data_IF_655429312461
#
_entry.id   IF_655429312461
#
_cell.length_a   1.000
_cell.length_b   1.000
_cell.length_c   1.000
_cell.angle_alpha   90.00
_cell.angle_beta   90.00
_cell.angle_gamma   90.00
#
_symmetry.space_group_name_H-M   'P 1'
#
loop_
_entity.id
_entity.type
_entity.pdbx_description
1 polymer ?
#
# COMPACT_ATOMS: atom_id res chain seq x y z
N UNK A 1 34.79 -9.73 35.62
CA UNK A 1 34.04 -10.49 35.05
C UNK A 1 32.75 -9.30 33.74
N UNK A 2 32.65 -8.58 34.55
CA UNK A 2 31.61 -8.40 33.75
C UNK A 2 31.90 -7.36 32.23
N UNK A 3 33.58 -7.04 32.28
CA UNK A 3 34.16 -6.12 30.90
C UNK A 3 34.53 -7.29 30.02
N UNK A 4 34.32 -8.86 30.76
CA UNK A 4 34.74 -9.87 29.25
C UNK A 4 33.45 -9.77 28.81
N UNK A 5 32.32 -9.62 29.14
CA UNK A 5 31.15 -9.70 28.45
C UNK A 5 30.46 -8.51 27.68
N UNK A 6 30.95 -7.33 27.69
CA UNK A 6 30.69 -6.36 26.94
C UNK A 6 30.45 -6.37 25.31
N UNK A 7 31.69 -6.81 25.30
CA UNK A 7 32.91 -7.28 23.74
C UNK A 7 32.08 -8.66 22.77
N UNK A 8 30.99 -9.47 23.01
CA UNK A 8 30.57 -9.72 22.48
C UNK A 8 29.13 -8.91 22.19
N UNK A 9 28.25 -8.65 23.41
CA UNK A 9 27.60 -7.63 22.78
C UNK A 9 27.26 -6.46 22.44
N UNK A 10 28.80 -5.85 21.84
CA UNK A 10 28.76 -5.00 21.30
C UNK A 10 28.94 -5.53 19.62
N UNK A 11 29.89 -6.45 19.37
CA UNK A 11 29.87 -6.91 18.48
C UNK A 11 28.33 -7.89 17.27
N UNK A 12 27.11 -7.95 18.29
CA UNK A 12 26.28 -8.56 17.92
C UNK A 12 25.54 -7.53 17.53
N UNK A 13 25.58 -6.12 18.66
CA UNK A 13 24.49 -5.12 18.16
C UNK A 13 25.23 -4.52 16.94
N UNK A 14 26.43 -4.90 16.36
CA UNK A 14 26.89 -4.08 15.38
C UNK A 14 26.58 -5.10 14.00
N UNK A 15 26.61 -5.94 13.88
CA UNK A 15 25.77 -6.65 12.71
C UNK A 15 24.31 -6.62 12.11
N UNK A 16 23.76 -6.05 13.60
CA UNK A 16 21.78 -5.83 13.25
C UNK A 16 21.93 -4.82 12.61
N UNK A 17 22.76 -3.89 12.52
CA UNK A 17 22.85 -2.68 11.81
C UNK A 17 22.53 -2.50 10.71
N UNK A 18 23.49 -3.97 9.91
CA UNK A 18 23.59 -4.11 8.08
C UNK A 18 22.30 -4.51 7.57
N UNK A 19 21.76 -4.97 8.04
CA UNK A 19 19.98 -5.81 7.72
C UNK A 19 18.86 -5.16 7.24
N UNK A 20 18.96 -3.13 7.22
CA UNK A 20 17.45 -2.53 7.44
C UNK A 20 17.78 -1.82 5.50
N UNK A 21 18.77 -1.81 4.75
CA UNK A 21 17.97 -1.56 3.62
C UNK A 21 17.19 -3.25 2.81
N UNK A 22 15.76 -2.41 2.73
CA UNK A 22 14.72 -2.57 2.19
C UNK A 22 14.83 -2.58 0.73
N UNK A 23 15.04 -3.50 0.19
CA UNK A 23 15.84 -3.45 -1.46
C UNK A 23 14.89 -2.46 -2.23
N UNK A 24 15.49 -1.59 -3.34
CA UNK A 24 15.06 -0.50 -3.77
C UNK A 24 14.30 -1.39 -4.79
N UNK A 25 12.85 -1.13 -5.22
CA UNK A 25 12.11 -1.67 -6.07
C UNK A 25 12.86 -1.63 -7.45
N UNK A 26 12.80 -2.89 -8.25
CA UNK A 26 12.63 -3.19 -9.71
C UNK A 26 12.59 -2.06 -10.53
N UNK A 27 11.03 -1.66 -10.44
CA UNK A 27 10.74 -0.71 -11.04
C UNK A 27 9.94 0.64 -10.15
N UNK A 28 11.21 1.72 -9.91
CA UNK A 28 10.57 2.54 -8.74
C UNK A 28 9.62 3.84 -9.69
N UNK A 29 9.61 3.92 -10.35
CA UNK A 29 8.47 4.45 -11.32
C UNK A 29 7.14 4.14 -11.17
N UNK A 30 7.07 3.11 -11.65
CA UNK A 30 5.73 1.90 -11.14
C UNK A 30 5.68 2.02 -9.94
N UNK A 31 6.25 1.37 -9.38
CA UNK A 31 6.29 1.56 -7.54
C UNK A 31 5.88 2.79 -7.01
N UNK A 32 6.12 4.38 -7.68
CA UNK A 32 5.60 5.32 -7.15
C UNK A 32 4.26 5.80 -7.68
N UNK A 33 4.00 5.33 -8.63
CA UNK A 33 2.90 5.01 -9.70
C UNK A 33 1.83 4.78 -8.76
N UNK A 34 2.03 3.22 -8.14
CA UNK A 34 0.91 2.49 -7.70
C UNK A 34 0.80 2.88 -5.99
N UNK A 35 2.01 3.55 -5.59
CA UNK A 35 1.88 4.46 -3.73
C UNK A 35 0.92 5.61 -4.07
N UNK A 36 1.04 6.26 -4.96
CA UNK A 36 0.54 7.56 -5.10
C UNK A 36 -1.09 6.93 -5.43
N UNK A 37 -1.30 6.46 -6.02
CA UNK A 37 -2.72 6.03 -6.93
C UNK A 37 -3.48 5.45 -5.68
N UNK A 38 -2.61 4.58 -4.82
CA UNK A 38 -3.20 4.36 -3.64
C UNK A 38 -3.88 5.22 -2.33
N UNK A 39 -2.80 6.06 -2.32
CA UNK A 39 -2.89 7.32 -1.18
C UNK A 39 -4.48 8.17 -2.09
N UNK A 40 -4.49 8.28 -3.59
CA UNK A 40 -5.39 9.43 -3.66
C UNK A 40 -7.11 8.31 -3.60
N UNK A 41 -6.91 6.93 -4.51
CA UNK A 41 -7.56 6.10 -4.11
C UNK A 41 -8.66 6.06 -2.93
N UNK A 42 -7.38 5.69 -1.62
CA UNK A 42 -8.22 5.60 -0.43
C UNK A 42 -8.90 7.30 0.00
N UNK A 43 -7.98 8.36 -0.42
CA UNK A 43 -8.71 9.56 0.44
C UNK A 43 -10.31 9.28 -0.49
N UNK A 44 -10.57 9.01 -1.85
CA UNK A 44 -11.78 8.89 -2.74
C UNK A 44 -12.31 8.49 -2.33
N UNK A 45 -12.42 7.15 -1.51
CA UNK A 45 -13.15 6.08 -0.80
C UNK A 45 -13.53 6.69 0.30
N UNK A 46 -12.85 7.20 0.79
CA UNK A 46 -13.61 7.62 2.47
C UNK A 46 -14.32 8.93 2.06
N UNK A 47 -14.00 9.71 1.40
CA UNK A 47 -14.82 10.95 0.76
C UNK A 47 -16.30 10.34 0.39
N UNK A 48 -16.15 9.93 -0.19
CA UNK A 48 -17.30 8.69 -0.60
C UNK A 48 -18.35 8.26 0.49
N UNK A 49 -18.04 7.91 1.19
CA UNK A 49 -18.30 7.13 2.99
C UNK A 49 -18.74 8.31 3.32
N UNK A 50 -18.13 9.76 3.48
CA UNK A 50 -18.19 11.09 4.36
C UNK A 50 -19.22 11.79 4.23
N UNK A 51 -19.34 11.66 2.50
CA UNK A 51 -20.52 12.81 1.72
C UNK A 51 -21.99 11.45 1.38
N UNK A 52 -21.56 10.27 1.20
CA UNK A 52 -23.08 9.76 1.18
C UNK A 52 -22.09 8.75 -0.59
N UNK A 53 -22.78 7.67 -0.37
CA UNK A 53 -22.97 7.11 -1.81
C UNK A 53 -24.34 6.05 -1.69
N UNK A 54 -24.24 5.88 -3.05
CA UNK A 54 -25.87 5.11 -3.34
C UNK A 54 -25.55 3.74 -3.49
N UNK A 55 -24.88 3.32 -4.21
CA UNK A 55 -24.15 1.66 -4.47
C UNK A 55 -23.30 1.44 -3.85
N UNK A 56 -23.98 0.86 -2.76
CA UNK A 56 -22.91 0.24 -1.45
C UNK A 56 -22.08 -1.52 -2.06
N UNK A 57 -22.73 -1.81 -3.18
CA UNK A 57 -21.89 -2.90 -4.32
C UNK A 57 -21.19 -2.53 -5.15
N UNK A 58 -21.12 -1.62 -5.48
CA UNK A 58 -19.74 -0.43 -6.37
C UNK A 58 -18.60 -0.19 -5.25
N UNK A 59 -19.05 0.38 -3.76
CA UNK A 59 -18.43 0.93 -2.74
C UNK A 59 -17.58 -0.23 -2.11
N UNK A 60 -17.89 -1.73 -2.03
CA UNK A 60 -17.58 -2.62 -1.57
C UNK A 60 -16.34 -3.41 -2.79
N UNK A 61 -16.79 -3.53 -3.59
CA UNK A 61 -15.87 -3.68 -4.82
C UNK A 61 -14.68 -2.79 -5.01
N UNK A 62 -15.40 -1.37 -5.02
CA UNK A 62 -14.08 -0.53 -4.88
C UNK A 62 -12.89 -0.95 -3.65
N UNK A 63 -13.14 -0.99 -2.65
CA UNK A 63 -12.21 -1.36 -1.66
C UNK A 63 -12.10 -2.44 -1.09
N UNK A 64 -12.51 -3.68 -1.57
CA UNK A 64 -11.96 -4.93 -2.27
C UNK A 64 -10.61 -5.16 -3.18
N UNK A 65 -10.54 -3.74 -4.20
CA UNK A 65 -9.85 -4.41 -5.64
C UNK A 65 -8.65 -3.08 -4.47
N UNK A 66 -8.59 -1.97 -3.80
CA UNK A 66 -7.96 -1.55 -3.10
C UNK A 66 -6.82 -2.42 -2.08
N UNK A 67 -7.81 -3.16 -1.36
CA UNK A 67 -7.32 -4.38 -0.73
C UNK A 67 -6.04 -4.83 -1.52
N UNK A 68 -6.91 -5.39 -2.78
CA UNK A 68 -5.82 -6.18 -3.48
C UNK A 68 -4.48 -5.63 -4.70
N UNK A 69 -4.57 -4.27 -4.70
CA UNK A 69 -3.43 -3.67 -4.67
C UNK A 69 -2.65 -3.24 -3.97
N UNK A 70 -3.29 -3.17 -2.48
CA UNK A 70 -1.93 -2.92 -1.70
C UNK A 70 -1.26 -4.06 -1.43
N UNK A 71 -1.85 -5.42 -1.29
CA UNK A 71 -1.18 -6.77 -1.31
C UNK A 71 0.07 -6.63 -2.61
N UNK A 72 -0.94 -6.54 -3.81
CA UNK A 72 0.30 -6.62 -5.16
C UNK A 72 1.36 -5.81 -4.80
N UNK A 73 1.11 -4.24 -4.26
CA UNK A 73 2.38 -2.87 -3.97
C UNK A 73 3.47 -4.13 -3.21
N UNK A 74 3.15 -4.58 -2.56
CA UNK A 74 4.07 -5.25 -1.44
C UNK A 74 4.68 -6.38 -1.90
N UNK A 75 4.38 -6.87 -2.63
CA UNK A 75 5.03 -8.30 -3.88
C UNK A 75 5.57 -7.47 -4.89
N UNK A 76 5.39 -6.47 -5.21
CA UNK A 76 6.11 -5.30 -6.21
C UNK A 76 5.97 -6.18 -7.50
N UNK A 77 4.51 -6.39 -7.19
CA UNK A 77 3.66 -6.11 -8.30
C UNK A 77 2.53 -4.84 -9.16
N UNK A 78 3.84 -4.23 -9.21
CA UNK A 78 3.17 -2.47 -9.48
C UNK A 78 2.35 -2.53 -10.74
N UNK A 79 2.97 -2.98 -11.75
CA UNK A 79 1.76 -2.85 -13.31
C UNK A 79 0.08 -3.65 -12.76
N UNK A 80 0.04 -4.41 -12.16
CA UNK A 80 -1.18 -4.78 -11.45
C UNK A 80 -1.61 -3.84 -10.30
N UNK A 81 -0.87 -3.72 -9.62
CA UNK A 81 -1.46 -2.78 -8.46
C UNK A 81 -1.91 -1.75 -9.42
N UNK A 82 -1.46 -0.42 -9.73
CA UNK A 82 -1.86 0.75 -11.03
C UNK A 82 -3.12 0.11 -11.93
N UNK A 83 -3.18 -0.76 -12.28
CA UNK A 83 -4.83 -1.58 -12.79
C UNK A 83 -5.06 -1.78 -11.69
N UNK A 84 -5.43 -2.17 -10.71
CA UNK A 84 -6.62 -2.74 -9.41
C UNK A 84 -6.79 -1.26 -9.07
N UNK A 85 -6.00 -0.63 -9.13
CA UNK A 85 -5.88 1.55 -8.70
C UNK A 85 -7.28 1.87 -9.34
N UNK A 86 -6.84 2.13 -10.67
CA UNK A 86 -7.84 2.53 -11.66
C UNK A 86 -8.90 1.80 -11.42
N UNK A 87 -9.01 0.56 -11.17
CA UNK A 87 -10.79 0.28 -11.42
C UNK A 87 -11.31 0.31 -10.07
N UNK A 88 -10.52 0.40 -9.10
CA UNK A 88 -11.03 1.27 -7.79
C UNK A 88 -11.49 2.25 -7.97
N UNK A 89 -11.05 3.02 -8.63
CA UNK A 89 -11.63 4.74 -8.78
C UNK A 89 -12.74 4.55 -9.56
N UNK A 90 -12.48 3.65 -10.64
CA UNK A 90 -14.13 3.61 -11.12
C UNK A 90 -15.19 3.33 -10.65
N UNK A 91 -15.14 2.57 -9.80
CA UNK A 91 -15.99 1.64 -9.13
C UNK A 91 -16.74 2.96 -7.69
N UNK A 92 -15.14 3.65 -7.14
CA UNK A 92 -16.03 4.90 -6.20
C UNK A 92 -16.58 5.79 -6.89
N UNK A 93 -16.49 6.25 -8.07
CA UNK A 93 -16.92 6.90 -9.07
C UNK A 93 -18.59 6.23 -9.26
N UNK A 94 -18.79 4.87 -9.84
CA UNK A 94 -19.66 4.66 -10.14
C UNK A 94 -21.18 4.23 -8.60
N UNK A 95 -20.13 4.39 -7.44
CA UNK A 95 -21.02 4.22 -6.28
C UNK A 95 -22.08 5.59 -5.84
N UNK A 96 -20.83 6.20 -6.00
CA UNK A 96 -21.37 7.72 -6.37
C UNK A 96 -22.85 8.68 -6.79
N UNK A 97 -22.91 7.73 -8.50
CA UNK A 97 -24.61 7.55 -9.00
C UNK A 97 -25.59 7.04 -8.11
N UNK A 98 -26.50 7.48 -8.16
CA UNK A 98 -27.70 7.20 -8.35
C UNK A 98 -28.05 6.05 -8.77
N UNK A 99 -28.73 5.26 -8.25
CA UNK A 99 -29.23 3.56 -9.21
C UNK A 99 -31.18 3.44 -9.12
#
# INVERSE_FOLDING_TARGET
>A
MLSRLTLPILAVAMTTLLSACAGAPARPNEARECAAGLHIAYSELEDARAHGFDGTVEWTKAAGLLTAAKIQQQFGKYPNCIDKVRRARYYIHQAQLPH
#
